data_IF_895413686905
#
_entry.id   IF_895413686905
#
_cell.length_a   1.000
_cell.length_b   1.000
_cell.length_c   1.000
_cell.angle_alpha   90.00
_cell.angle_beta   90.00
_cell.angle_gamma   90.00
#
_symmetry.space_group_name_H-M   'P 1'
#
loop_
_entity.id
_entity.type
_entity.pdbx_description
1 polymer ?
#
# COMPACT_ATOMS: atom_id res chain seq x y z
N UNK A 1 -7.18 41.68 -1.86
CA UNK A 1 -5.93 41.67 -1.87
C UNK A 1 -5.97 40.65 -2.67
N UNK A 2 -5.53 40.96 -4.09
CA UNK A 2 -5.09 39.84 -4.86
C UNK A 2 -4.30 38.92 -4.83
N UNK A 3 -4.38 37.31 -4.10
CA UNK A 3 -3.55 36.70 -3.38
C UNK A 3 -2.37 36.59 -5.13
N UNK A 4 -1.55 36.40 -5.40
CA UNK A 4 -0.66 36.36 -6.62
C UNK A 4 -0.49 34.51 -6.61
N UNK A 5 -1.28 34.28 -7.81
CA UNK A 5 -0.87 32.93 -8.11
C UNK A 5 0.60 32.77 -8.79
N UNK A 6 1.39 31.89 -7.98
CA UNK A 6 3.06 31.63 -7.91
C UNK A 6 2.65 30.61 -9.33
N UNK A 7 2.85 30.85 -10.67
CA UNK A 7 3.07 29.91 -11.59
C UNK A 7 4.25 28.89 -11.76
N UNK A 8 3.19 27.81 -11.05
CA UNK A 8 3.66 26.42 -11.58
C UNK A 8 3.79 25.90 -13.03
N UNK A 9 4.50 25.48 -13.19
CA UNK A 9 4.55 25.16 -14.77
C UNK A 9 3.61 23.81 -14.97
N UNK A 10 2.62 23.77 -14.82
CA UNK A 10 1.64 22.45 -14.68
C UNK A 10 2.68 21.20 -15.56
N UNK A 11 3.61 20.41 -14.78
CA UNK A 11 3.58 19.20 -15.84
C UNK A 11 2.14 18.55 -16.10
N UNK A 12 2.12 18.16 -17.34
CA UNK A 12 0.93 17.60 -18.06
C UNK A 12 1.32 16.23 -17.26
N UNK A 13 -0.01 15.92 -16.54
CA UNK A 13 -0.45 14.71 -15.90
C UNK A 13 -0.41 13.71 -17.01
N UNK A 14 -0.11 12.88 -17.07
CA UNK A 14 0.26 11.48 -18.03
C UNK A 14 0.48 10.38 -17.47
N UNK A 15 -0.13 9.36 -18.45
CA UNK A 15 0.08 8.11 -17.88
C UNK A 15 1.52 7.65 -17.97
N UNK A 16 2.11 7.40 -16.62
CA UNK A 16 3.67 6.86 -16.47
C UNK A 16 4.36 5.66 -17.70
N UNK A 17 3.10 5.05 -18.15
CA UNK A 17 3.80 3.32 -19.15
C UNK A 17 3.26 4.28 -20.54
N UNK A 18 2.67 4.66 -21.35
CA UNK A 18 2.36 4.83 -22.10
C UNK A 18 1.97 6.68 -22.67
N UNK A 19 2.47 7.22 -21.84
CA UNK A 19 2.14 8.96 -22.18
C UNK A 19 1.16 9.33 -22.68
N UNK A 20 -0.40 8.09 -22.48
CA UNK A 20 -1.65 8.87 -22.32
C UNK A 20 -2.05 9.70 -21.69
N UNK A 21 -2.87 10.92 -22.30
CA UNK A 21 -2.80 12.21 -21.07
C UNK A 21 -4.32 11.44 -20.60
N UNK A 22 -4.69 12.52 -19.31
CA UNK A 22 -5.81 12.21 -18.30
C UNK A 22 -5.82 11.07 -17.72
N UNK A 23 -4.69 10.52 -16.95
CA UNK A 23 -4.34 9.44 -15.90
C UNK A 23 -5.73 9.35 -15.12
N UNK A 24 -6.25 8.14 -14.73
CA UNK A 24 -7.42 7.72 -13.99
C UNK A 24 -7.41 7.09 -13.17
N UNK A 25 -6.03 6.64 -12.96
CA UNK A 25 -5.63 5.52 -12.15
C UNK A 25 -4.51 6.11 -11.51
N UNK A 26 -3.75 5.54 -10.27
CA UNK A 26 -2.55 5.79 -9.69
C UNK A 26 -2.14 4.32 -9.20
N UNK A 27 -0.58 4.06 -9.24
CA UNK A 27 -0.02 3.14 -8.57
C UNK A 27 1.02 4.08 -6.93
N UNK A 28 0.19 3.69 -6.26
CA UNK A 28 0.45 4.57 -5.26
C UNK A 28 2.08 4.00 -4.62
N UNK A 29 2.05 2.58 -4.59
CA UNK A 29 3.41 2.47 -4.06
C UNK A 29 4.66 3.06 -4.77
N UNK A 30 4.29 2.97 -6.16
CA UNK A 30 4.98 3.52 -7.10
C UNK A 30 5.34 5.17 -7.68
N UNK A 31 4.20 5.95 -6.80
CA UNK A 31 3.62 7.45 -6.88
C UNK A 31 3.44 7.94 -8.62
N UNK A 32 3.06 6.35 -9.09
CA UNK A 32 2.63 6.93 -10.59
C UNK A 32 1.20 7.19 -10.68
N UNK A 33 0.53 8.12 -11.78
CA UNK A 33 -0.37 8.12 -11.98
C UNK A 33 -0.41 7.06 -13.96
N UNK A 34 -1.73 6.19 -13.87
CA UNK A 34 -1.79 5.49 -15.13
C UNK A 34 -3.64 5.85 -15.57
N UNK A 35 -2.75 5.44 -16.79
CA UNK A 35 -4.40 5.85 -18.15
C UNK A 35 -5.30 4.13 -17.47
N UNK A 36 -6.44 3.86 -18.24
CA UNK A 36 -7.14 2.54 -17.59
C UNK A 36 -6.20 1.57 -17.92
N UNK A 37 -6.26 1.34 -19.48
CA UNK A 37 -5.44 0.37 -20.26
C UNK A 37 -4.23 0.09 -19.71
N UNK A 38 -3.28 0.77 -18.99
CA UNK A 38 -2.01 0.80 -18.19
C UNK A 38 -2.33 -0.21 -17.25
N UNK A 39 -3.62 0.30 -16.14
CA UNK A 39 -3.79 0.25 -15.31
C UNK A 39 -4.68 -1.61 -14.97
N UNK A 40 -5.04 -1.88 -16.20
CA UNK A 40 -5.58 -2.97 -16.45
C UNK A 40 -4.30 -4.05 -16.05
N UNK A 41 -2.92 -4.17 -16.64
CA UNK A 41 -1.70 -4.49 -16.52
C UNK A 41 -1.52 -4.81 -14.87
N UNK A 42 -1.41 -3.58 -14.36
CA UNK A 42 -1.43 -3.29 -12.59
C UNK A 42 -2.21 -4.11 -11.79
N UNK A 43 -3.43 -4.23 -12.80
CA UNK A 43 -3.96 -4.75 -11.72
C UNK A 43 -3.60 -6.37 -11.55
N UNK A 44 -2.98 -6.89 -12.75
CA UNK A 44 -3.09 -8.84 -13.39
C UNK A 44 -1.42 -8.94 -12.54
N UNK A 45 -0.63 -7.96 -12.28
CA UNK A 45 0.47 -8.26 -11.28
C UNK A 45 0.15 -8.48 -9.91
N UNK A 46 -0.86 -8.18 -9.14
CA UNK A 46 -0.99 -7.74 -7.78
C UNK A 46 -0.40 -6.51 -6.69
N UNK A 47 -0.82 -6.71 -5.25
CA UNK A 47 -0.47 -5.52 -4.97
C UNK A 47 1.02 -5.82 -4.33
N UNK A 48 1.42 -6.55 -4.39
CA UNK A 48 3.16 -6.76 -3.91
C UNK A 48 3.90 -6.26 -5.03
N UNK A 49 3.15 -5.93 -6.04
CA UNK A 49 3.93 -5.35 -7.37
C UNK A 49 3.43 -3.92 -7.52
N UNK A 50 2.31 -3.93 -7.29
CA UNK A 50 1.47 -2.44 -7.56
C UNK A 50 -0.01 -2.18 -6.72
N UNK A 51 -0.17 -1.63 -5.75
CA UNK A 51 -0.87 -0.29 -5.28
C UNK A 51 -2.00 -0.20 -6.05
N UNK A 52 -3.09 -0.18 -6.87
CA UNK A 52 -3.54 0.25 -7.76
C UNK A 52 -5.24 0.36 -6.97
N UNK A 53 -5.50 2.35 -7.17
CA UNK A 53 -6.41 3.48 -6.60
C UNK A 53 -6.96 3.88 -7.46
N UNK A 54 -8.06 4.27 -7.70
CA UNK A 54 -8.80 4.86 -8.84
C UNK A 54 -8.76 6.67 -8.29
N UNK A 55 -8.63 7.31 -8.69
CA UNK A 55 -8.36 9.11 -8.93
C UNK A 55 -9.70 10.00 -9.00
N UNK A 56 -10.85 9.23 -9.29
CA UNK A 56 -12.11 9.48 -10.17
C UNK A 56 -13.13 9.04 -9.08
N UNK A 57 -13.03 8.08 -8.13
CA UNK A 57 -13.57 7.22 -7.35
C UNK A 57 -13.07 6.63 -5.91
N UNK A 58 -13.98 6.37 -5.11
CA UNK A 58 -13.47 6.27 -4.03
C UNK A 58 -12.60 7.47 -3.03
N UNK A 59 -12.51 7.37 -1.92
CA UNK A 59 -11.89 7.74 -0.52
C UNK A 59 -10.46 7.96 -0.84
N UNK A 60 -9.97 9.25 -1.34
CA UNK A 60 -8.24 9.13 -0.64
C UNK A 60 -8.31 10.20 0.61
N UNK A 61 -7.09 9.63 1.65
CA UNK A 61 -6.41 10.04 2.98
C UNK A 61 -5.35 11.40 1.92
N UNK A 62 -5.67 12.72 2.54
CA UNK A 62 -5.32 13.71 2.04
C UNK A 62 -4.00 13.51 1.99
N UNK A 63 -3.11 13.16 3.05
CA UNK A 63 -1.57 12.92 2.92
C UNK A 63 -1.07 11.97 2.04
N UNK A 64 -2.07 10.83 1.58
CA UNK A 64 -1.83 10.03 0.50
C UNK A 64 -1.78 10.25 -0.40
N UNK A 65 -2.59 11.02 -1.24
CA UNK A 65 -2.73 12.22 -2.21
C UNK A 65 -1.59 13.04 -2.60
N UNK A 66 -1.40 13.95 -1.34
CA UNK A 66 -0.45 14.78 -1.51
C UNK A 66 0.75 14.43 -2.36
N UNK A 67 1.44 12.84 -1.48
CA UNK A 67 2.57 11.83 -1.86
C UNK A 67 2.36 11.31 -3.15
N UNK A 68 1.57 10.96 -3.40
CA UNK A 68 1.10 10.43 -4.87
C UNK A 68 1.44 11.66 -5.78
N UNK A 69 0.93 12.94 -5.80
CA UNK A 69 0.67 14.24 -6.29
C UNK A 69 2.56 14.95 -6.59
N UNK A 70 2.95 14.37 -5.29
CA UNK A 70 4.41 15.40 -5.00
C UNK A 70 5.65 14.55 -5.65
N UNK A 71 5.49 13.10 -5.46
CA UNK A 71 6.28 11.88 -6.35
C UNK A 71 6.10 12.56 -8.12
N UNK A 72 4.53 12.25 -8.68
CA UNK A 72 4.28 12.48 -9.60
C UNK A 72 4.73 14.13 -10.69
N UNK A 73 4.81 15.20 -9.25
CA UNK A 73 5.56 16.54 -9.89
C UNK A 73 6.63 16.52 -9.84
N UNK A 74 7.71 15.63 -8.80
CA UNK A 74 9.14 15.42 -9.07
C UNK A 74 9.86 14.43 -9.97
N UNK A 75 9.07 13.96 -11.01
CA UNK A 75 9.70 13.31 -12.06
C UNK A 75 9.57 12.10 -11.67
N UNK A 76 9.01 11.32 -10.45
CA UNK A 76 9.67 9.77 -9.63
C UNK A 76 9.92 8.86 -10.85
N UNK A 77 9.14 8.60 -12.28
CA UNK A 77 9.05 8.10 -13.17
C UNK A 77 10.30 8.01 -13.77
N UNK A 78 11.39 8.56 -14.02
CA UNK A 78 12.56 9.03 -13.79
C UNK A 78 13.26 7.47 -13.18
N UNK A 79 13.24 7.61 -12.31
CA UNK A 79 13.34 6.27 -11.58
C UNK A 79 13.19 5.14 -11.99
N UNK A 80 12.37 4.47 -12.36
CA UNK A 80 11.37 3.55 -13.19
C UNK A 80 11.70 3.12 -14.39
N UNK A 81 12.54 4.30 -15.13
CA UNK A 81 12.88 4.42 -16.40
C UNK A 81 14.41 4.64 -16.14
N UNK A 82 14.96 4.65 -15.67
CA UNK A 82 16.62 5.50 -15.42
C UNK A 82 17.37 4.94 -16.79
N UNK A 83 17.42 3.78 -17.26
CA UNK A 83 17.94 2.81 -18.13
C UNK A 83 17.81 3.43 -20.26
N UNK A 84 15.76 4.07 -19.62
CA UNK A 84 15.69 4.93 -21.01
C UNK A 84 16.01 5.80 -21.89
N UNK A 85 16.52 6.21 -20.44
CA UNK A 85 16.90 8.25 -20.45
C UNK A 85 18.50 7.80 -20.63
N UNK A 86 18.94 6.70 -20.83
CA UNK A 86 20.45 6.62 -21.10
C UNK A 86 20.90 7.35 -22.66
N UNK A 87 21.51 8.33 -22.76
CA UNK A 87 21.27 8.70 -24.50
C UNK A 87 22.24 8.06 -25.07
N UNK A 88 22.87 7.26 -24.43
CA UNK A 88 24.09 6.55 -25.35
C UNK A 88 23.37 5.39 -25.48
N UNK A 89 22.47 4.18 -25.05
CA UNK A 89 21.96 3.81 -25.68
C UNK A 89 21.82 3.16 -26.89
N UNK A 90 21.52 2.56 -27.57
CA UNK A 90 20.77 2.34 -29.36
C UNK A 90 19.45 2.63 -28.94
N UNK A 91 18.85 3.47 -29.83
CA UNK A 91 17.18 4.15 -29.67
C UNK A 91 16.45 2.88 -29.59
N UNK A 92 16.61 1.57 -30.30
CA UNK A 92 15.44 0.87 -30.27
C UNK A 92 15.13 -0.01 -28.36
N UNK A 93 16.48 -0.01 -27.88
CA UNK A 93 16.62 0.07 -26.47
C UNK A 93 15.35 0.59 -25.61
N UNK A 94 15.56 1.69 -25.87
CA UNK A 94 14.48 3.27 -25.19
C UNK A 94 13.17 3.12 -25.38
N UNK A 95 12.52 2.15 -26.60
CA UNK A 95 11.23 2.44 -27.05
C UNK A 95 10.12 2.11 -25.94
N UNK A 96 9.55 3.40 -25.33
CA UNK A 96 8.77 3.58 -24.97
C UNK A 96 7.21 3.47 -25.56
N UNK A 97 6.17 2.57 -24.80
CA UNK A 97 4.67 2.51 -25.92
C UNK A 97 4.34 4.01 -26.02
N UNK A 98 3.89 4.00 -26.89
CA UNK A 98 2.99 5.25 -27.16
C UNK A 98 1.21 5.56 -26.36
N UNK A 99 0.22 6.04 -26.38
CA UNK A 99 -0.74 6.25 -26.47
C UNK A 99 -1.79 5.05 -26.82
N UNK A 100 -1.34 4.97 -28.48
CA UNK A 100 -2.54 4.30 -29.15
C UNK A 100 -1.82 3.24 -29.68
N UNK A 101 -0.57 2.33 -29.16
CA UNK A 101 0.35 1.23 -29.08
C UNK A 101 -0.85 0.56 -28.23
N UNK A 102 -0.68 -0.92 -28.90
CA UNK A 102 -1.76 -2.13 -28.91
C UNK A 102 -1.30 -2.31 -27.31
N UNK A 103 -2.49 -2.80 -26.46
CA UNK A 103 -2.44 -3.16 -24.79
C UNK A 103 -1.61 -4.46 -24.56
N UNK A 104 -1.77 -5.56 -25.28
CA UNK A 104 -1.11 -6.70 -25.38
C UNK A 104 -0.77 -6.68 -27.48
N UNK A 105 0.72 -7.04 -27.43
CA UNK A 105 1.50 -7.55 -26.37
C UNK A 105 2.50 -6.07 -25.51
N UNK A 106 2.48 -5.53 -26.77
CA UNK A 106 3.77 -3.34 -26.38
C UNK A 106 3.41 -3.38 -24.96
N UNK A 107 1.94 -2.91 -24.62
CA UNK A 107 1.74 -1.80 -23.32
C UNK A 107 1.99 -3.00 -22.55
N UNK A 108 1.50 -4.11 -22.08
CA UNK A 108 1.84 -4.90 -21.58
C UNK A 108 3.46 -5.49 -21.01
N UNK A 109 4.24 -6.01 -22.13
CA UNK A 109 5.33 -6.57 -22.01
C UNK A 109 6.03 -5.46 -21.44
N UNK A 110 5.87 -4.18 -21.68
CA UNK A 110 6.84 -3.26 -21.25
C UNK A 110 6.36 -2.81 -19.49
N UNK A 111 5.40 -2.71 -19.03
CA UNK A 111 4.85 -2.53 -18.31
C UNK A 111 5.17 -3.98 -17.02
N UNK A 112 5.39 -5.00 -17.71
CA UNK A 112 5.85 -6.28 -16.96
C UNK A 112 7.49 -5.81 -16.68
N UNK A 113 8.43 -5.45 -17.90
CA UNK A 113 9.72 -5.61 -17.89
C UNK A 113 9.46 -4.11 -16.71
N UNK A 114 9.18 -2.69 -16.99
CA UNK A 114 9.59 -1.97 -16.00
C UNK A 114 9.10 -2.09 -14.46
N UNK A 115 7.71 -3.05 -13.95
CA UNK A 115 6.95 -2.81 -12.72
C UNK A 115 7.63 -4.31 -11.66
N UNK A 116 7.76 -5.63 -12.92
CA UNK A 116 7.65 -6.82 -12.56
C UNK A 116 9.27 -7.07 -12.66
N UNK A 117 10.11 -6.65 -13.48
CA UNK A 117 11.21 -7.59 -13.94
C UNK A 117 12.61 -6.47 -13.40
N UNK A 118 11.68 -5.00 -13.06
CA UNK A 118 12.43 -4.13 -12.81
C UNK A 118 13.62 -3.75 -13.86
N UNK A 119 13.23 -3.82 -15.01
CA UNK A 119 14.54 -3.85 -16.05
C UNK A 119 15.07 -2.57 -16.03
N UNK A 120 14.66 -1.68 -16.04
CA UNK A 120 15.19 -0.08 -15.97
C UNK A 120 15.23 0.65 -15.02
N UNK A 121 15.47 0.24 -14.12
CA UNK A 121 15.67 0.92 -12.50
C UNK A 121 16.98 0.68 -12.56
N UNK A 122 17.67 1.66 -11.91
CA UNK A 122 19.26 1.53 -11.61
C UNK A 122 19.34 0.83 -10.01
N UNK A 123 20.13 -0.52 -10.47
CA UNK A 123 20.29 -1.45 -9.10
C UNK A 123 20.94 -0.49 -8.39
N UNK A 124 21.36 -1.28 -6.79
CA UNK A 124 22.06 -0.62 -6.14
C UNK A 124 23.94 -1.54 -6.12
N UNK A 125 24.67 -0.90 -6.29
CA UNK A 125 25.89 -1.36 -6.06
C UNK A 125 26.44 -2.68 -5.83
N UNK A 126 26.73 -3.94 -5.92
CA UNK A 126 27.12 -5.37 -5.73
C UNK A 126 27.56 -5.45 -4.55
N UNK A 127 28.71 -3.78 -4.02
CA UNK A 127 29.71 -3.80 -3.08
C UNK A 127 28.66 -3.01 -1.84
N UNK A 128 28.01 -2.51 -1.87
CA UNK A 128 27.48 -1.61 -1.19
C UNK A 128 26.37 -2.48 -0.14
N UNK A 129 27.10 -2.35 1.13
CA UNK A 129 26.17 -3.03 2.21
C UNK A 129 24.62 -2.39 2.43
N UNK A 130 23.76 -3.58 2.53
CA UNK A 130 22.26 -3.15 2.71
C UNK A 130 22.09 -2.27 3.51
N UNK A 131 22.50 -1.88 4.61
CA UNK A 131 22.53 -1.40 5.79
C UNK A 131 23.13 0.37 5.36
N UNK A 132 23.88 0.08 4.23
CA UNK A 132 23.79 1.51 4.28
C UNK A 132 23.13 2.22 3.29
N UNK A 133 22.43 1.88 2.31
CA UNK A 133 21.16 2.13 2.18
C UNK A 133 19.85 2.26 2.80
N UNK A 134 19.50 1.70 3.67
CA UNK A 134 18.94 2.13 4.80
C UNK A 134 19.42 2.97 5.69
N UNK A 135 20.52 3.08 6.02
CA UNK A 135 21.04 4.72 6.73
C UNK A 135 21.00 5.75 5.94
N UNK A 136 21.09 5.65 4.65
CA UNK A 136 20.90 6.84 3.68
C UNK A 136 19.39 7.28 3.69
N UNK A 137 18.37 5.78 3.56
CA UNK A 137 17.21 6.40 3.64
C UNK A 137 16.68 6.75 5.07
N UNK A 138 17.14 6.24 6.36
CA UNK A 138 16.60 7.06 7.59
C UNK A 138 17.20 8.50 7.69
N UNK A 139 18.30 9.05 7.11
CA UNK A 139 18.79 10.86 6.77
C UNK A 139 17.83 11.13 5.82
N UNK A 140 17.38 10.61 4.50
CA UNK A 140 16.97 11.01 3.94
C UNK A 140 15.64 11.67 3.80
N UNK A 141 14.63 10.52 5.00
CA UNK A 141 12.92 10.85 5.25
C UNK A 141 13.06 12.56 6.13
N UNK A 142 14.08 12.40 6.57
CA UNK A 142 13.95 13.81 7.77
C UNK A 142 13.45 15.54 6.72
N UNK A 143 13.78 15.03 5.04
CA UNK A 143 13.69 15.96 4.28
C UNK A 143 12.30 16.04 3.74
N UNK A 144 11.37 16.84 2.86
CA UNK A 144 10.00 16.64 2.35
C UNK A 144 10.34 16.39 0.86
N UNK A 145 11.77 16.04 0.35
CA UNK A 145 12.30 15.34 -0.75
C UNK A 145 11.81 14.24 -1.04
N UNK A 146 10.78 13.54 -1.62
CA UNK A 146 10.34 12.40 -1.91
C UNK A 146 11.02 11.44 -2.73
N UNK A 147 11.87 12.03 -3.85
CA UNK A 147 12.41 11.56 -5.05
C UNK A 147 13.48 10.43 -4.07
N UNK A 148 14.15 11.01 -3.13
CA UNK A 148 15.63 10.55 -2.73
C UNK A 148 14.95 9.48 -2.08
N UNK A 149 14.02 9.40 -1.53
CA UNK A 149 13.67 8.76 -0.55
C UNK A 149 13.25 6.92 -1.04
N UNK A 150 12.36 7.60 -2.30
CA UNK A 150 11.93 6.66 -3.39
C UNK A 150 12.61 6.24 -3.96
N UNK A 151 14.16 6.49 -4.18
CA UNK A 151 14.80 6.04 -5.48
C UNK A 151 15.60 4.88 -4.48
N UNK A 152 15.95 5.26 -3.12
CA UNK A 152 16.64 4.16 -2.15
C UNK A 152 15.79 3.18 -1.90
N UNK A 153 14.80 3.29 -1.78
CA UNK A 153 13.44 2.40 -1.58
C UNK A 153 13.59 1.40 -3.48
N UNK A 154 13.56 2.07 -4.53
CA UNK A 154 13.72 1.40 -5.32
C UNK A 154 15.04 0.57 -5.73
N UNK A 155 16.24 1.04 -4.84
CA UNK A 155 17.14 0.50 -4.74
C UNK A 155 17.54 -0.79 -4.18
N UNK A 156 16.38 -0.78 -3.14
CA UNK A 156 16.07 -1.73 -1.97
C UNK A 156 16.28 -1.43 -0.36
N UNK A 157 16.59 -0.28 -0.26
CA UNK A 157 16.51 0.41 1.51
C UNK A 157 15.70 -0.81 2.01
N UNK A 158 16.03 -1.18 3.37
CA UNK A 158 15.16 -1.57 4.02
C UNK A 158 13.32 -0.54 4.42
N UNK A 159 12.75 -0.23 4.15
CA UNK A 159 11.72 0.39 5.16
C UNK A 159 11.93 0.34 6.64
N UNK A 160 12.04 -1.02 7.42
CA UNK A 160 11.80 -1.29 9.03
C UNK A 160 13.63 -0.76 8.92
N UNK A 161 14.70 -0.04 8.29
CA UNK A 161 15.93 -0.22 8.50
C UNK A 161 15.92 0.39 10.01
N UNK A 162 16.39 -0.55 10.68
CA UNK A 162 16.54 0.19 12.38
C UNK A 162 18.11 0.99 13.08
N UNK A 163 18.36 2.33 12.61
CA UNK A 163 19.47 2.55 13.13
C UNK A 163 20.08 2.26 14.26
N UNK A 164 21.09 1.69 15.17
CA UNK A 164 21.24 1.64 16.28
C UNK A 164 21.99 2.85 17.15
N UNK A 165 22.85 3.36 16.12
CA UNK A 165 23.54 4.66 16.99
C UNK A 165 22.17 5.59 17.14
N UNK A 166 21.05 5.54 16.43
CA UNK A 166 20.17 6.61 17.11
C UNK A 166 19.04 6.21 17.76
N UNK A 167 18.93 5.06 17.72
CA UNK A 167 17.77 4.40 18.31
C UNK A 167 16.46 4.46 17.87
N UNK A 168 16.51 4.12 16.41
CA UNK A 168 15.37 4.85 15.69
C UNK A 168 14.95 4.07 13.86
N UNK A 169 13.53 3.71 13.59
CA UNK A 169 13.43 3.74 12.40
C UNK A 169 13.72 4.67 11.27
N UNK A 170 13.12 4.58 10.04
CA UNK A 170 12.95 5.47 9.44
C UNK A 170 11.94 6.20 9.31
N UNK A 171 10.87 5.76 9.73
CA UNK A 171 9.16 6.12 9.94
C UNK A 171 8.96 6.69 11.32
N UNK A 172 9.91 6.56 12.36
CA UNK A 172 10.14 7.77 13.47
C UNK A 172 10.51 9.17 12.92
N UNK A 173 11.92 9.20 11.92
CA UNK A 173 12.55 9.84 11.81
C UNK A 173 11.67 11.11 11.52
N UNK A 174 10.89 10.34 9.88
CA UNK A 174 9.89 10.98 8.93
C UNK A 174 8.66 11.70 10.69
N UNK A 175 8.35 11.26 11.35
CA UNK A 175 7.36 11.72 12.22
C UNK A 175 7.83 12.58 13.23
N UNK A 176 9.19 12.50 13.75
CA UNK A 176 9.63 13.60 14.54
C UNK A 176 9.94 15.05 13.45
N UNK A 177 9.99 15.02 12.51
CA UNK A 177 10.32 15.88 11.25
C UNK A 177 8.67 16.37 10.52
N UNK A 178 7.55 15.88 11.26
CA UNK A 178 6.09 16.31 10.57
C UNK A 178 6.30 16.32 9.11
N UNK A 179 6.77 15.04 8.94
CA UNK A 179 6.71 14.78 7.12
C UNK A 179 5.77 13.67 6.88
N UNK A 180 4.54 13.92 6.60
CA UNK A 180 3.48 13.10 6.57
C UNK A 180 3.66 12.28 5.00
N UNK A 181 3.73 13.10 4.04
CA UNK A 181 4.14 12.60 2.92
C UNK A 181 5.51 11.33 3.05
N UNK A 182 6.09 11.60 3.81
CA UNK A 182 7.61 10.51 3.42
C UNK A 182 6.76 9.60 4.38
N UNK A 183 6.13 9.33 5.80
CA UNK A 183 5.50 8.29 6.37
C UNK A 183 4.49 7.71 5.25
N UNK A 184 3.50 8.09 4.71
CA UNK A 184 2.75 7.76 3.82
C UNK A 184 3.67 6.34 2.63
N UNK A 185 4.68 7.01 2.20
CA UNK A 185 5.64 6.46 1.47
C UNK A 185 6.41 5.06 1.98
N UNK A 186 6.82 5.60 3.47
CA UNK A 186 7.18 3.86 4.46
C UNK A 186 6.28 3.63 4.27
N UNK A 187 5.28 3.51 4.90
CA UNK A 187 4.08 2.57 4.91
C UNK A 187 3.80 1.82 3.53
N UNK A 188 3.59 2.65 2.49
CA UNK A 188 3.46 2.09 1.44
C UNK A 188 4.64 0.73 0.88
N UNK A 189 5.57 0.87 1.30
CA UNK A 189 6.63 0.15 1.22
C UNK A 189 6.72 -1.11 2.30
N UNK A 190 5.44 -0.70 3.60
CA UNK A 190 5.76 -1.96 4.22
C UNK A 190 6.79 -1.73 5.64
N UNK A 191 7.05 0.05 5.62
CA UNK A 191 7.52 0.32 7.13
C UNK A 191 6.26 -0.63 8.05
N UNK A 192 6.77 -0.62 9.32
CA UNK A 192 5.65 -0.79 10.23
C UNK A 192 5.34 0.59 11.51
N UNK A 193 4.30 0.56 11.19
CA UNK A 193 3.70 2.01 12.42
C UNK A 193 3.89 1.71 13.51
N UNK A 194 3.67 0.24 13.75
CA UNK A 194 4.22 0.04 15.42
C UNK A 194 5.19 -0.10 15.84
N UNK A 195 6.64 0.00 15.32
CA UNK A 195 7.41 -0.29 15.51
C UNK A 195 7.81 0.57 16.90
N UNK A 196 8.78 0.15 17.54
CA UNK A 196 9.17 1.22 18.56
C UNK A 196 11.08 1.97 18.79
N UNK A 197 11.02 2.79 19.08
CA UNK A 197 12.55 3.32 19.32
C UNK A 197 13.28 2.77 20.77
N UNK A 198 14.47 3.53 20.47
CA UNK A 198 15.03 2.81 22.06
C UNK A 198 14.66 3.43 23.00
N UNK A 199 13.81 4.50 23.22
CA UNK A 199 12.82 5.11 24.21
C UNK A 199 11.15 4.53 24.75
N UNK A 200 11.08 3.45 23.70
CA UNK A 200 9.93 2.43 23.42
C UNK A 200 8.71 3.22 22.73
N UNK A 201 8.47 4.36 22.49
CA UNK A 201 7.98 5.22 21.50
C UNK A 201 7.91 4.45 20.29
N UNK A 202 6.43 5.20 19.91
CA UNK A 202 6.04 4.75 18.55
C UNK A 202 6.33 5.86 17.55
N UNK A 203 6.16 5.21 16.34
CA UNK A 203 6.10 6.66 15.13
C UNK A 203 4.91 8.01 15.70
N UNK A 204 3.74 7.10 15.49
CA UNK A 204 2.62 8.18 15.99
C UNK A 204 2.48 9.27 17.37
N UNK A 205 3.89 8.17 18.42
CA UNK A 205 3.47 9.15 19.54
C UNK A 205 5.20 9.88 19.34
N UNK A 206 5.94 9.88 18.30
CA UNK A 206 7.05 10.69 18.20
C UNK A 206 6.49 11.66 17.05
N UNK A 207 5.43 11.57 16.42
CA UNK A 207 4.61 12.78 15.87
C UNK A 207 4.17 13.74 16.70
N UNK A 208 3.57 13.23 18.41
CA UNK A 208 2.73 14.07 18.44
C UNK A 208 3.29 14.69 19.94
N UNK A 209 4.78 14.15 20.31
CA UNK A 209 6.04 14.52 21.20
C UNK A 209 6.14 15.93 19.71
N UNK A 210 6.85 15.60 18.72
CA UNK A 210 7.09 17.03 17.52
C UNK A 210 6.13 17.49 17.83
N UNK A 211 4.87 17.72 18.25
CA UNK A 211 3.40 18.82 17.62
C UNK A 211 2.84 18.64 16.49
N UNK A 212 2.97 17.30 15.93
CA UNK A 212 2.25 16.75 14.75
C UNK A 212 1.32 16.16 14.75
N UNK A 213 0.06 16.95 15.21
CA UNK A 213 -1.11 15.95 15.84
C UNK A 213 -1.80 15.53 14.38
N UNK A 214 -2.11 15.85 13.81
CA UNK A 214 -2.25 15.14 12.09
C UNK A 214 -1.74 13.88 11.92
N UNK A 215 -0.55 13.79 11.90
CA UNK A 215 0.59 13.04 11.54
C UNK A 215 0.24 11.99 12.55
N UNK A 216 0.20 12.33 13.94
CA UNK A 216 0.05 11.20 14.91
C UNK A 216 -1.46 10.60 14.78
N UNK A 217 -2.28 10.88 14.46
CA UNK A 217 -3.79 10.60 13.76
C UNK A 217 -4.08 9.86 12.67
N UNK A 218 -3.25 10.12 11.85
CA UNK A 218 -3.21 9.67 10.54
C UNK A 218 -2.29 8.06 10.72
N UNK A 219 -1.29 8.40 11.46
CA UNK A 219 -0.26 7.11 11.75
C UNK A 219 -1.11 6.24 12.40
N UNK A 220 -2.02 6.52 13.43
CA UNK A 220 -3.31 5.56 14.48
C UNK A 220 -3.96 4.66 13.27
N UNK A 221 -4.32 6.07 12.13
CA UNK A 221 -5.15 5.17 11.25
C UNK A 221 -4.27 4.17 10.36
N UNK A 222 -3.36 4.15 10.43
CA UNK A 222 -2.47 3.24 9.38
C UNK A 222 -2.13 2.44 10.23
N UNK A 223 -1.89 1.93 11.12
CA UNK A 223 -2.27 1.12 12.08
C UNK A 223 -3.15 0.08 12.19
N UNK A 224 -4.53 0.65 12.30
CA UNK A 224 -5.49 0.09 12.03
C UNK A 224 -6.09 -0.05 10.50
N UNK A 225 -6.14 0.07 9.23
CA UNK A 225 -6.00 0.25 8.14
C UNK A 225 -6.45 -1.31 7.65
N UNK A 226 -5.94 -2.29 7.83
CA UNK A 226 -6.50 -3.56 7.70
C UNK A 226 -7.41 -3.79 8.35
N UNK A 227 -8.04 -3.54 9.54
CA UNK A 227 -9.13 -4.02 10.30
C UNK A 227 -10.54 -2.99 9.97
N UNK A 228 -9.89 -1.41 9.59
CA UNK A 228 -10.70 -0.85 9.47
C UNK A 228 -11.68 -0.80 7.99
N UNK A 229 -10.87 -1.33 6.85
CA UNK A 229 -11.19 -2.07 5.57
C UNK A 229 -12.34 -2.80 5.67
N UNK A 230 -11.74 -4.13 6.70
CA UNK A 230 -12.41 -5.08 7.16
C UNK A 230 -13.84 -4.79 7.71
N UNK A 231 -14.13 -3.53 8.74
CA UNK A 231 -15.28 -3.40 9.20
C UNK A 231 -16.28 -2.26 8.02
N UNK A 232 -15.06 -1.16 7.28
CA UNK A 232 -15.95 -0.69 6.42
C UNK A 232 -16.75 -1.49 5.34
N UNK A 233 -15.57 -2.61 4.57
CA UNK A 233 -16.64 -3.39 3.94
C UNK A 233 -17.90 -4.39 4.34
N UNK A 234 -18.11 -4.68 5.55
CA UNK A 234 -18.86 -5.48 6.52
C UNK A 234 -20.09 -4.34 6.89
N UNK A 235 -20.03 -3.23 7.45
CA UNK A 235 -20.27 -2.05 7.69
C UNK A 235 -21.17 -1.02 6.79
N UNK A 236 -20.43 -0.53 6.51
CA UNK A 236 -20.26 0.98 5.99
C UNK A 236 -19.72 2.09 6.60
N UNK A 237 -19.74 1.67 8.44
CA UNK A 237 -18.83 2.67 9.39
C UNK A 237 -17.12 2.70 9.45
N UNK A 238 -17.03 3.53 10.30
CA UNK A 238 -15.54 3.74 10.40
C UNK A 238 -15.18 4.02 11.49
N UNK A 239 -14.28 3.05 11.85
CA UNK A 239 -13.86 3.46 13.81
C UNK A 239 -13.69 5.01 13.84
N UNK A 240 -13.45 5.23 15.32
CA UNK A 240 -13.32 6.39 15.84
C UNK A 240 -11.93 6.22 16.98
N UNK A 241 -11.16 6.22 16.35
CA UNK A 241 -9.28 6.22 16.97
C UNK A 241 -9.59 7.43 18.35
N UNK A 242 -9.86 8.76 17.79
CA UNK A 242 -9.70 9.73 18.49
C UNK A 242 -10.24 9.18 20.01
N UNK A 243 -11.49 8.95 19.72
CA UNK A 243 -12.32 8.38 20.87
C UNK A 243 -11.57 6.84 21.48
N UNK A 244 -10.60 6.34 20.85
CA UNK A 244 -10.30 5.15 21.93
C UNK A 244 -10.55 3.58 21.16
N UNK A 245 -11.98 3.95 20.44
CA UNK A 245 -12.37 3.30 19.71
C UNK A 245 -11.70 2.70 17.82
N UNK A 246 -11.07 2.10 18.35
CA UNK A 246 -10.48 1.29 17.64
C UNK A 246 -10.66 -0.03 16.71
N UNK A 247 -11.84 -0.64 17.31
CA UNK A 247 -12.68 -1.74 17.03
C UNK A 247 -13.98 -1.73 16.80
N UNK A 248 -14.57 -2.00 15.79
CA UNK A 248 -16.28 -1.76 15.87
C UNK A 248 -16.51 -3.54 15.50
N UNK A 249 -17.30 -4.26 16.87
CA UNK A 249 -17.53 -6.11 16.54
C UNK A 249 -19.11 -5.21 16.00
N UNK A 250 -19.20 -5.78 14.69
CA UNK A 250 -20.46 -6.20 14.15
C UNK A 250 -21.32 -7.05 15.00
N UNK A 251 -22.12 -6.46 15.26
CA UNK A 251 -23.53 -6.96 16.29
C UNK A 251 -24.13 -8.27 14.99
N UNK A 252 -24.09 -9.34 15.49
CA UNK A 252 -24.39 -10.36 14.86
C UNK A 252 -26.28 -9.93 14.49
N UNK A 253 -26.45 -10.28 13.36
CA UNK A 253 -27.99 -10.58 12.93
C UNK A 253 -28.45 -11.78 13.72
N UNK A 254 -29.06 -12.11 14.89
CA UNK A 254 -29.17 -13.05 15.30
C UNK A 254 -30.84 -13.48 15.05
N UNK A 255 -30.42 -14.53 13.54
CA UNK A 255 -31.60 -15.08 13.20
C UNK A 255 -31.46 -16.12 12.40
N UNK A 256 -30.27 -16.93 12.68
CA UNK A 256 -29.75 -18.41 12.05
C UNK A 256 -28.57 -18.59 13.30
N UNK A 257 -29.28 -20.17 13.63
CA UNK A 257 -28.22 -20.90 14.34
C UNK A 257 -27.24 -21.32 13.68
N UNK A 258 -25.69 -21.08 14.69
CA UNK A 258 -24.45 -21.03 13.51
C UNK A 258 -24.56 -23.03 13.66
N UNK A 259 -24.09 -22.77 12.13
CA UNK A 259 -23.67 -23.96 11.86
C UNK A 259 -22.64 -24.86 12.48
N UNK A 260 -22.53 -26.24 12.68
CA UNK A 260 -21.42 -26.82 13.82
C UNK A 260 -20.04 -26.89 13.00
N UNK A 261 -20.20 -26.49 11.29
CA UNK A 261 -18.82 -26.27 10.58
C UNK A 261 -18.30 -24.97 10.86
N UNK A 262 -19.27 -24.29 11.24
CA UNK A 262 -19.09 -21.97 11.03
C UNK A 262 -18.30 -22.22 12.42
N UNK A 263 -18.94 -23.24 13.59
CA UNK A 263 -18.17 -23.63 15.02
C UNK A 263 -16.83 -23.88 14.86
N UNK A 264 -17.13 -24.45 14.26
CA UNK A 264 -15.75 -25.40 14.39
C UNK A 264 -14.42 -24.41 13.21
N UNK A 265 -15.01 -23.95 12.34
CA UNK A 265 -14.02 -22.97 11.41
C UNK A 265 -13.51 -21.94 12.61
N UNK A 266 -14.49 -21.43 13.32
CA UNK A 266 -13.77 -20.16 14.31
C UNK A 266 -12.85 -20.71 15.41
N UNK A 267 -13.18 -21.57 15.97
CA UNK A 267 -12.17 -22.75 16.82
C UNK A 267 -11.11 -22.38 16.15
N UNK A 268 -10.84 -22.92 14.91
CA UNK A 268 -9.63 -23.26 14.06
C UNK A 268 -9.21 -21.89 13.87
N UNK A 269 -9.97 -20.98 13.43
CA UNK A 269 -9.38 -19.45 13.57
C UNK A 269 -8.86 -18.63 14.89
N UNK A 270 -9.64 -19.52 16.04
CA UNK A 270 -9.46 -18.55 17.43
C UNK A 270 -7.41 -19.12 17.76
N UNK A 271 -7.31 -20.53 17.22
CA UNK A 271 -6.14 -21.21 17.56
C UNK A 271 -4.84 -20.69 17.06
N UNK A 272 -5.07 -19.83 15.75
CA UNK A 272 -4.05 -19.98 14.96
C UNK A 272 -3.03 -18.63 15.83
N UNK A 273 -1.66 -18.70 15.61
CA UNK A 273 -1.06 -17.87 16.23
C UNK A 273 -0.72 -16.86 15.59
N UNK A 274 -0.57 -15.60 16.32
CA UNK A 274 -0.77 -14.15 15.94
C UNK A 274 0.00 -14.28 14.60
N UNK A 275 1.28 -14.09 14.51
CA UNK A 275 1.64 -14.07 12.86
C UNK A 275 0.95 -14.80 11.94
N UNK A 276 0.23 -16.42 12.07
CA UNK A 276 -0.30 -16.21 10.95
C UNK A 276 -2.01 -15.79 10.92
N UNK A 277 -2.20 -15.27 12.16
CA UNK A 277 -3.27 -14.55 12.17
C UNK A 277 -3.43 -13.21 10.98
N UNK A 278 -2.53 -12.50 11.56
CA UNK A 278 -2.16 -10.99 10.64
C UNK A 278 -1.82 -11.54 9.23
N UNK A 279 -1.24 -12.69 9.20
CA UNK A 279 -0.92 -12.85 7.67
C UNK A 279 -2.34 -13.01 7.07
N UNK A 280 -3.57 -13.96 7.83
CA UNK A 280 -4.50 -14.42 7.15
C UNK A 280 -5.58 -12.81 6.85
N UNK A 281 -5.29 -12.06 7.89
CA UNK A 281 -5.92 -10.53 7.74
C UNK A 281 -5.95 -9.79 6.19
N UNK A 282 -4.21 -9.87 6.22
CA UNK A 282 -3.69 -9.18 4.84
C UNK A 282 -4.31 -10.18 3.62
N UNK A 283 -4.49 -11.66 3.99
CA UNK A 283 -4.75 -12.03 2.34
C UNK A 283 -6.82 -11.79 2.33
N UNK A 284 -6.70 -11.14 3.73
CA UNK A 284 -8.59 -11.12 3.43
C UNK A 284 -8.44 -9.91 3.61
N UNK A 285 -7.70 -8.65 3.35
CA UNK A 285 -7.67 -7.26 3.33
C UNK A 285 -7.21 -7.66 1.76
N UNK A 286 -6.63 -7.90 0.74
CA UNK A 286 -6.52 -7.47 -0.59
C UNK A 286 -7.37 -8.32 -1.63
N UNK A 287 -7.97 -9.41 -0.85
CA UNK A 287 -9.40 -9.93 -1.70
C UNK A 287 -10.46 -8.58 -1.26
N UNK A 288 -10.73 -8.09 -0.13
CA UNK A 288 -11.53 -6.89 -0.71
C UNK A 288 -11.28 -5.48 -1.17
N UNK A 289 -9.74 -4.90 -1.20
CA UNK A 289 -9.19 -4.23 -2.10
C UNK A 289 -9.46 -4.78 -3.92
N UNK A 290 -9.40 -6.22 -4.40
CA UNK A 290 -9.59 -6.59 -5.41
C UNK A 290 -11.05 -6.50 -5.52
N UNK A 291 -12.03 -6.57 -4.84
CA UNK A 291 -13.95 -6.64 -5.10
C UNK A 291 -13.70 -5.42 -5.16
N UNK A 292 -13.39 -4.50 -4.18
CA UNK A 292 -13.77 -2.49 -4.48
C UNK A 292 -13.27 -2.13 -5.71
N UNK A 293 -11.90 -2.87 -5.78
CA UNK A 293 -11.44 -2.34 -7.18
C UNK A 293 -12.06 -2.80 -8.24
N UNK A 294 -12.26 -4.05 -8.55
CA UNK A 294 -13.10 -4.45 -9.44
C UNK A 294 -14.64 -3.68 -9.86
N UNK A 295 -15.44 -3.65 -8.85
CA UNK A 295 -16.55 -2.89 -8.33
C UNK A 295 -16.49 -1.36 -9.61
N UNK A 296 -15.16 -0.50 -9.32
CA UNK A 296 -15.22 0.41 -9.68
C UNK A 296 -14.70 0.06 -11.31
N UNK A 297 -14.01 -0.93 -11.41
CA UNK A 297 -13.51 -1.16 -12.82
C UNK A 297 -14.71 -1.46 -13.48
N UNK A 298 -15.59 -2.18 -13.46
CA UNK A 298 -16.94 -2.29 -14.07
C UNK A 298 -18.06 -1.40 -14.35
N UNK A 299 -17.43 0.09 -14.01
CA UNK A 299 -18.24 0.79 -13.73
C UNK A 299 -17.55 2.49 -14.36
N UNK A 300 -16.13 2.22 -14.39
CA UNK A 300 -15.06 3.07 -15.47
C UNK A 300 -14.69 2.48 -16.49
N UNK A 301 -14.46 1.69 -16.72
CA UNK A 301 -14.04 0.77 -17.65
C UNK A 301 -14.98 0.46 -19.15
N UNK A 302 -15.65 1.57 -19.54
CA UNK A 302 -16.64 1.58 -20.94
C UNK A 302 -15.66 1.24 -22.16
N UNK A 303 -16.05 -0.30 -23.18
CA UNK A 303 -15.06 0.04 -24.18
C UNK A 303 -13.77 -0.57 -23.94
N UNK A 304 -13.33 -0.88 -23.15
CA UNK A 304 -12.03 -1.99 -22.77
C UNK A 304 -12.86 -3.16 -22.91
N UNK A 305 -11.88 -4.59 -23.72
CA UNK A 305 -12.42 -5.79 -23.01
C UNK A 305 -12.29 -5.78 -22.04
N UNK A 306 -13.35 -6.47 -21.49
CA UNK A 306 -13.62 -6.92 -20.11
C UNK A 306 -12.15 -7.89 -19.23
N UNK A 307 -11.14 -7.50 -19.36
CA UNK A 307 -10.27 -8.09 -18.25
C UNK A 307 -10.31 -8.06 -17.26
N UNK A 308 -11.29 -9.12 -16.46
CA UNK A 308 -11.60 -8.94 -14.93
C UNK A 308 -10.41 -9.71 -14.14
N UNK A 309 -10.00 -9.06 -13.17
CA UNK A 309 -9.23 -9.76 -12.34
C UNK A 309 -10.57 -10.85 -11.40
N UNK A 310 -10.39 -12.16 -11.91
CA UNK A 310 -11.12 -12.64 -10.83
C UNK A 310 -10.86 -13.41 -9.82
N UNK A 311 -9.54 -13.39 -9.33
CA UNK A 311 -9.05 -13.83 -7.84
C UNK A 311 -7.60 -13.13 -7.79
N UNK A 312 -7.03 -13.18 -6.30
CA UNK A 312 -5.68 -12.56 -6.35
C UNK A 312 -4.75 -13.35 -7.02
N UNK A 313 -4.02 -12.13 -7.81
CA UNK A 313 -2.69 -12.54 -8.43
C UNK A 313 -1.69 -13.80 -8.16
N UNK A 314 -1.22 -14.23 -8.42
CA UNK A 314 -0.17 -15.41 -7.68
C UNK A 314 1.29 -14.05 -7.32
N UNK A 315 1.67 -14.38 -5.99
CA UNK A 315 2.67 -13.65 -5.62
C UNK A 315 3.48 -14.69 -5.40
N UNK A 316 5.03 -14.72 -6.20
CA UNK A 316 6.25 -15.73 -5.85
C UNK A 316 6.86 -15.96 -5.00
N UNK A 317 6.63 -14.78 -3.86
CA UNK A 317 7.38 -14.89 -2.71
C UNK A 317 6.36 -15.78 -1.57
N UNK A 318 5.35 -16.00 -2.19
CA UNK A 318 4.17 -16.92 -0.93
C UNK A 318 4.59 -18.27 -1.61
N UNK A 319 4.34 -19.29 -0.80
CA UNK A 319 4.05 -21.05 -1.17
C UNK A 319 3.16 -21.06 -2.28
N UNK A 320 2.89 -22.10 -2.65
CA UNK A 320 1.86 -22.67 -3.64
C UNK A 320 0.17 -22.39 -3.08
N UNK A 321 0.47 -23.20 -1.64
CA UNK A 321 -1.19 -23.72 -1.08
C UNK A 321 -1.02 -22.07 -0.30
N UNK A 322 -0.31 -21.35 0.11
CA UNK A 322 -0.72 -19.97 0.29
C UNK A 322 -1.33 -18.88 -0.74
N UNK A 323 -0.87 -19.21 -1.82
CA UNK A 323 -1.54 -18.62 -3.20
C UNK A 323 -2.48 -18.87 -3.36
N UNK A 324 -2.82 -20.68 -3.40
CA UNK A 324 -4.30 -21.32 -3.04
C UNK A 324 -5.41 -20.74 -2.21
N UNK A 325 -5.01 -20.57 -0.92
CA UNK A 325 -5.46 -19.84 -0.33
C UNK A 325 -6.23 -18.59 -0.23
N UNK A 326 -5.24 -17.66 -0.96
CA UNK A 326 -5.67 -16.03 -1.28
C UNK A 326 -6.45 -16.64 -2.28
N UNK A 327 -6.47 -17.40 -3.76
CA UNK A 327 -7.59 -17.79 -4.63
C UNK A 327 -8.80 -18.29 -4.18
N UNK A 328 -8.70 -18.97 -3.37
CA UNK A 328 -10.24 -18.96 -2.85
C UNK A 328 -11.12 -18.74 -1.97
N UNK A 329 -10.43 -17.28 -1.80
CA UNK A 329 -11.72 -16.07 -0.75
C UNK A 329 -12.28 -15.65 -1.91
N UNK A 330 -11.75 -15.44 -3.02
CA UNK A 330 -12.77 -15.09 -4.41
C UNK A 330 -14.10 -15.92 -4.77
N UNK A 331 -14.01 -17.49 -4.05
CA UNK A 331 -15.28 -17.80 -4.54
C UNK A 331 -16.14 -18.12 -3.19
N UNK A 332 -15.59 -16.97 -1.98
CA UNK A 332 -16.81 -17.02 -1.12
C UNK A 332 -17.97 -15.98 -1.61
N UNK A 333 -19.12 -16.25 -1.31
CA UNK A 333 -20.16 -15.53 -1.58
C UNK A 333 -19.79 -14.29 -0.39
N UNK A 334 -21.00 -13.18 -0.63
CA UNK A 334 -21.00 -12.18 0.12
C UNK A 334 -21.19 -12.53 1.48
N UNK A 335 -22.37 -13.61 1.70
CA UNK A 335 -22.59 -13.74 2.75
C UNK A 335 -21.61 -14.78 3.65
N UNK A 336 -21.11 -15.61 3.35
CA UNK A 336 -19.87 -16.67 3.57
C UNK A 336 -18.62 -15.31 4.32
N UNK A 337 -18.47 -14.72 3.06
CA UNK A 337 -17.35 -13.26 3.32
C UNK A 337 -17.95 -12.59 4.17
N UNK A 338 -18.57 -12.23 4.58
CA UNK A 338 -19.27 -11.51 6.04
C UNK A 338 -19.09 -12.07 6.83
N UNK A 339 -19.60 -13.41 7.28
CA UNK A 339 -19.10 -14.33 8.08
C UNK A 339 -17.80 -14.61 8.61
N UNK A 340 -16.59 -14.79 7.86
CA UNK A 340 -15.34 -14.77 7.96
C UNK A 340 -14.90 -13.75 8.45
N UNK A 341 -15.35 -12.01 8.10
CA UNK A 341 -14.73 -11.08 7.99
C UNK A 341 -15.44 -10.44 9.73
N UNK A 342 -16.96 -11.21 10.10
CA UNK A 342 -17.04 -10.92 11.72
C UNK A 342 -16.29 -12.20 12.59
N UNK A 343 -15.70 -12.78 12.14
CA UNK A 343 -14.81 -14.01 12.62
C UNK A 343 -13.55 -13.84 13.21
N UNK A 344 -13.13 -13.13 11.92
CA UNK A 344 -11.90 -11.79 12.01
C UNK A 344 -11.92 -11.04 12.89
N UNK A 345 -12.88 -10.33 13.10
CA UNK A 345 -13.09 -8.67 13.40
C UNK A 345 -13.09 -9.14 15.27
N UNK A 346 -14.16 -10.16 15.81
CA UNK A 346 -14.11 -10.42 16.90
C UNK A 346 -12.80 -11.58 17.66
N UNK A 347 -11.95 -12.18 16.55
CA UNK A 347 -10.92 -12.45 17.43
C UNK A 347 -9.76 -11.73 17.46
N UNK A 348 -9.22 -10.37 16.06
CA UNK A 348 -8.31 -9.29 16.50
C UNK A 348 -9.28 -8.80 17.44
N UNK A 349 -10.52 -8.15 17.97
CA UNK A 349 -10.68 -7.36 19.08
C UNK A 349 -10.21 -8.25 20.66
N UNK A 350 -10.48 -9.74 20.68
CA UNK A 350 -9.46 -10.24 21.79
C UNK A 350 -8.49 -10.55 21.55
N UNK A 351 -7.49 -10.50 20.74
CA UNK A 351 -6.59 -10.73 20.48
C UNK A 351 -5.68 -9.19 20.96
N UNK A 352 -6.30 -8.41 20.93
CA UNK A 352 -5.84 -7.10 21.02
C UNK A 352 -5.84 -6.54 22.64
N UNK A 353 -7.50 -7.22 23.23
CA UNK A 353 -7.51 -7.32 24.72
C UNK A 353 -6.62 -7.98 25.41
N UNK A 354 -5.98 -9.05 25.08
CA UNK A 354 -4.87 -10.47 25.80
C UNK A 354 -3.78 -9.59 25.76
N UNK A 355 -3.57 -8.41 24.54
CA UNK A 355 -1.98 -7.58 24.28
C UNK A 355 -2.06 -6.47 25.62
N UNK A 356 -3.46 -5.71 25.25
CA UNK A 356 -3.33 -4.66 26.43
C UNK A 356 -3.25 -5.32 27.84
N UNK A 357 -3.55 -6.38 28.63
CA UNK A 357 -3.62 -7.07 29.67
C UNK A 357 -2.10 -7.22 30.15
N UNK A 358 -1.38 -7.47 29.11
CA UNK A 358 -0.28 -8.25 29.59
C UNK A 358 1.34 -7.06 29.80
N UNK A 359 1.66 -7.08 30.65
CA UNK A 359 2.81 -5.83 31.16
C UNK A 359 3.77 -5.88 30.44
N UNK A 360 3.69 -4.60 29.41
CA UNK A 360 4.97 -4.06 28.97
C UNK A 360 6.20 -4.33 29.10
N UNK A 361 6.61 -6.02 29.13
CA UNK A 361 8.22 -6.10 29.85
C UNK A 361 9.21 -5.44 29.08
N UNK A 362 10.14 -4.27 29.52
CA UNK A 362 10.93 -3.77 29.10
C UNK A 362 11.94 -5.04 28.73
N UNK A 363 11.86 -5.49 27.54
CA UNK A 363 12.85 -6.20 27.02
C UNK A 363 14.21 -5.17 26.47
#
# INVERSE_FOLDING_TARGET
MIISRSKHRSSVEVCADCGASDPSWASINRGLLLCAECCSVHRSMGRHISHVKSLRQGSWPPSLLAMVQALTAQNVNSIWEHSLLDTSAPKHLRKKPQPKDPLHPVKSEFILAKHLRLAYVLRARRDEPPSELGRQLHSAVRSSSLDTAMRLLAQGADPNYYNQEKGSTCLHVACRAGQPAQAELLVAWGADPTARDCSGATPAECARQGGHTELADRLTELVYEATDRLIYFLTGERPDHAAGRHYIVPRAHDTHEMTDVAKAARGKLQLLPNHLFEELVMDIYDEIDRRETEAIWQTSATGLERSGVVFLPVNPALSAPRNQGRQKLARLSTAEMATLLRDVLVDATRRQHIATLQPRGRE
#
